data_IF_744898975020
#
_entry.id   IF_744898975020
#
_cell.length_a   1.000
_cell.length_b   1.000
_cell.length_c   1.000
_cell.angle_alpha   90.00
_cell.angle_beta   90.00
_cell.angle_gamma   90.00
#
_symmetry.space_group_name_H-M   'P 1'
#
loop_
_entity.id
_entity.type
_entity.pdbx_description
1 polymer ?
#
# COMPACT_ATOMS: atom_id res chain seq x y z
N UNK A 1 -14.72 24.87 -10.64
CA UNK A 1 -14.89 23.59 -10.04
C UNK A 1 -13.80 22.92 -10.30
N UNK A 2 -13.74 21.24 -10.28
CA UNK A 2 -12.86 20.51 -11.18
C UNK A 2 -13.30 20.26 -12.87
N UNK A 3 -14.18 21.19 -13.20
CA UNK A 3 -14.23 21.25 -14.79
C UNK A 3 -13.67 22.75 -14.87
N UNK A 4 -13.64 23.54 -14.24
CA UNK A 4 -13.21 24.78 -14.74
C UNK A 4 -14.68 25.66 -14.52
N UNK A 5 -15.49 25.47 -14.24
CA UNK A 5 -16.93 25.97 -14.82
C UNK A 5 -17.16 27.16 -12.51
N UNK A 6 -17.49 27.90 -12.99
CA UNK A 6 -17.47 29.12 -12.01
C UNK A 6 -17.94 28.57 -10.48
N UNK A 7 -17.67 28.72 -9.36
CA UNK A 7 -18.97 27.67 -8.15
C UNK A 7 -19.86 28.74 -7.69
N UNK A 8 -20.09 29.86 -8.69
CA UNK A 8 -20.82 30.80 -8.24
C UNK A 8 -21.11 31.76 -6.60
N UNK A 9 -20.03 31.30 -5.99
CA UNK A 9 -19.85 31.35 -4.43
C UNK A 9 -19.55 32.40 -4.08
N UNK A 10 -19.40 33.24 -5.34
CA UNK A 10 -18.59 35.01 -5.18
C UNK A 10 -16.66 34.45 -5.33
N UNK A 11 -16.42 33.29 -5.24
CA UNK A 11 -15.16 33.25 -5.36
C UNK A 11 -14.74 33.31 -6.75
N UNK A 12 -13.49 33.98 -6.86
CA UNK A 12 -12.65 34.33 -8.45
C UNK A 12 -11.13 34.18 -7.90
N UNK A 13 -10.59 33.28 -8.73
CA UNK A 13 -9.06 32.98 -8.32
C UNK A 13 -8.76 31.83 -7.54
N UNK A 14 -9.84 30.80 -7.20
CA UNK A 14 -9.48 30.02 -6.87
C UNK A 14 -10.07 28.67 -7.31
N UNK A 15 -9.55 27.61 -7.84
CA UNK A 15 -9.63 26.19 -8.55
C UNK A 15 -9.29 24.74 -7.84
N UNK A 16 -10.01 23.67 -8.19
CA UNK A 16 -9.53 22.59 -7.99
C UNK A 16 -8.04 22.10 -8.80
N UNK A 17 -7.30 21.34 -7.61
CA UNK A 17 -6.12 20.94 -8.08
C UNK A 17 -6.19 19.31 -7.41
N UNK A 18 -6.16 18.48 -9.04
CA UNK A 18 -5.75 17.10 -8.77
C UNK A 18 -4.38 16.34 -7.67
N UNK A 19 -4.76 16.94 -6.87
CA UNK A 19 -3.42 16.48 -5.80
C UNK A 19 -3.36 16.83 -4.12
N UNK A 20 -2.54 16.97 -3.87
CA UNK A 20 -2.34 17.69 -2.08
C UNK A 20 -0.88 17.72 -1.91
N UNK A 21 -0.36 18.53 -0.75
CA UNK A 21 1.12 18.56 -0.59
C UNK A 21 1.01 18.40 1.05
N UNK A 22 1.89 17.38 1.82
CA UNK A 22 2.09 17.84 2.48
C UNK A 22 3.35 17.81 3.35
N UNK A 23 3.78 18.92 4.35
CA UNK A 23 4.97 18.72 5.15
C UNK A 23 4.99 17.45 5.76
N UNK A 24 6.29 16.42 5.63
CA UNK A 24 6.62 15.28 6.05
C UNK A 24 6.92 15.20 7.30
N UNK A 25 7.64 16.51 7.92
CA UNK A 25 8.56 16.83 8.87
C UNK A 25 7.21 16.51 9.91
N UNK A 26 5.54 17.60 10.03
CA UNK A 26 5.13 18.09 10.63
C UNK A 26 3.95 17.48 10.28
N UNK A 27 3.78 16.91 9.37
CA UNK A 27 2.80 16.27 8.92
C UNK A 27 1.44 16.95 8.25
N UNK A 28 1.57 18.37 8.32
CA UNK A 28 0.79 19.67 8.15
C UNK A 28 0.58 19.57 6.68
N UNK A 29 -0.53 19.73 6.26
CA UNK A 29 -1.12 19.67 4.59
C UNK A 29 -0.41 21.30 3.72
N UNK A 30 0.04 21.78 3.35
CA UNK A 30 0.28 22.69 2.22
C UNK A 30 -0.66 23.34 1.64
N UNK A 31 -0.63 24.57 0.94
CA UNK A 31 -1.54 25.00 0.66
C UNK A 31 -0.82 25.13 -1.00
N UNK A 32 -1.49 24.65 -2.31
CA UNK A 32 -0.78 24.66 -3.32
C UNK A 32 -1.47 25.69 -4.51
N UNK A 33 -0.83 26.30 -5.08
CA UNK A 33 -1.08 27.65 -5.97
C UNK A 33 -1.00 26.90 -7.51
N UNK A 34 -1.66 26.97 -8.37
CA UNK A 34 -1.06 26.96 -9.67
C UNK A 34 -1.53 28.34 -10.58
N UNK A 35 -0.79 28.33 -12.04
CA UNK A 35 -1.05 29.70 -12.88
C UNK A 35 -1.47 29.39 -14.13
N UNK A 36 -1.58 29.66 -15.12
CA UNK A 36 -2.05 29.52 -16.36
C UNK A 36 -1.43 30.86 -17.07
N UNK A 37 -1.19 30.84 -18.65
CA UNK A 37 -0.85 32.07 -19.21
C UNK A 37 -2.30 32.60 -19.90
N UNK A 38 -3.10 33.64 -19.28
CA UNK A 38 -4.42 33.13 -20.17
C UNK A 38 -4.04 33.76 -22.03
N UNK A 39 -2.62 34.21 -22.58
CA UNK A 39 -2.71 34.54 -23.76
C UNK A 39 -2.71 33.55 -24.66
N UNK A 40 -2.14 32.57 -23.96
CA UNK A 40 -1.85 30.70 -24.54
C UNK A 40 -3.10 30.12 -24.89
N UNK A 41 -4.33 31.00 -25.56
CA UNK A 41 -5.19 29.92 -25.37
C UNK A 41 -5.14 28.01 -26.12
N UNK A 42 -4.59 28.34 -27.09
CA UNK A 42 -3.68 26.84 -28.08
C UNK A 42 -3.39 25.76 -26.96
N UNK A 43 -2.71 26.36 -25.79
CA UNK A 43 -2.05 25.66 -24.37
C UNK A 43 -2.91 25.60 -23.36
N UNK A 44 -4.14 25.98 -23.76
CA UNK A 44 -5.09 25.48 -22.06
C UNK A 44 -5.17 26.73 -20.97
N UNK A 45 -4.92 28.14 -21.77
CA UNK A 45 -4.94 29.07 -20.88
C UNK A 45 -6.38 29.59 -20.86
N UNK A 46 -6.84 30.38 -19.84
CA UNK A 46 -7.97 31.07 -20.08
C UNK A 46 -9.11 30.35 -19.03
N UNK A 47 -9.25 29.01 -18.77
CA UNK A 47 -9.99 28.06 -18.26
C UNK A 47 -10.11 27.59 -16.85
N UNK A 48 -8.51 28.30 -16.35
CA UNK A 48 -8.64 28.18 -14.57
C UNK A 48 -8.75 27.12 -14.11
N UNK A 49 -8.07 26.08 -15.01
CA UNK A 49 -7.99 24.68 -14.73
C UNK A 49 -6.51 23.98 -14.85
N UNK A 50 -5.85 23.16 -13.85
CA UNK A 50 -4.95 22.23 -14.21
C UNK A 50 -4.66 21.62 -15.22
N UNK A 51 -4.07 21.79 -16.40
CA UNK A 51 -4.73 20.56 -17.64
C UNK A 51 -3.00 21.46 -18.38
N UNK A 52 -1.55 21.19 -17.92
CA UNK A 52 -0.79 21.70 -18.68
C UNK A 52 -0.82 20.58 -20.28
N UNK A 53 -0.33 21.27 -21.42
CA UNK A 53 0.27 20.74 -22.59
C UNK A 53 1.56 20.09 -22.76
N UNK A 54 1.97 19.69 -23.95
CA UNK A 54 3.55 18.99 -23.89
C UNK A 54 4.22 20.03 -24.56
N UNK A 55 3.78 21.26 -24.64
CA UNK A 55 4.36 22.28 -26.33
C UNK A 55 5.73 22.98 -25.32
N UNK A 56 6.59 23.00 -25.51
CA UNK A 56 7.78 23.55 -25.33
C UNK A 56 8.05 24.78 -25.64
N UNK A 57 7.66 25.11 -26.64
CA UNK A 57 7.98 26.19 -27.78
C UNK A 57 7.28 26.54 -28.76
N UNK A 58 6.88 27.48 -28.92
CA UNK A 58 5.79 28.81 -30.49
C UNK A 58 6.80 29.57 -30.60
N UNK A 59 6.31 29.76 -32.18
CA UNK A 59 7.03 30.90 -32.78
C UNK A 59 7.27 31.92 -32.11
N UNK A 60 6.25 32.47 -31.06
CA UNK A 60 6.65 33.48 -30.19
C UNK A 60 7.37 33.27 -29.10
N UNK A 61 8.27 31.96 -29.05
CA UNK A 61 8.80 32.20 -27.53
C UNK A 61 8.47 30.96 -27.12
N UNK A 62 8.97 30.49 -25.95
CA UNK A 62 8.78 29.37 -24.79
C UNK A 62 7.34 29.66 -24.32
N UNK A 63 6.61 28.15 -24.37
CA UNK A 63 5.61 27.98 -23.97
C UNK A 63 5.31 27.31 -22.76
N UNK A 64 5.74 26.21 -22.70
CA UNK A 64 6.03 25.29 -21.70
C UNK A 64 5.11 24.78 -20.93
N UNK A 65 4.13 23.93 -21.75
CA UNK A 65 3.09 23.61 -21.33
C UNK A 65 2.04 24.65 -20.69
N UNK A 66 1.61 26.08 -21.49
CA UNK A 66 0.70 27.04 -21.39
C UNK A 66 1.10 27.41 -19.70
N UNK A 67 2.62 27.64 -19.63
CA UNK A 67 2.70 27.70 -18.51
C UNK A 67 1.87 27.70 -16.93
N UNK A 68 1.83 26.33 -16.99
CA UNK A 68 0.43 25.80 -15.83
C UNK A 68 1.86 25.11 -14.70
N UNK A 69 2.68 26.48 -14.20
CA UNK A 69 3.35 26.30 -13.02
C UNK A 69 2.66 25.90 -11.86
N UNK A 70 3.15 25.71 -10.98
CA UNK A 70 2.84 24.82 -9.87
C UNK A 70 3.65 25.45 -8.56
N UNK A 71 3.35 25.94 -7.21
CA UNK A 71 3.88 26.52 -6.24
C UNK A 71 3.50 25.72 -5.26
N UNK A 72 4.04 25.28 -4.20
CA UNK A 72 3.80 25.20 -3.37
C UNK A 72 3.88 25.96 -2.07
N UNK A 73 3.17 26.02 -1.01
CA UNK A 73 3.15 27.10 0.17
C UNK A 73 3.59 26.79 1.16
N UNK A 74 4.22 27.34 1.46
CA UNK A 74 5.00 26.60 3.31
C UNK A 74 4.53 28.04 4.41
N UNK A 75 4.63 27.67 5.63
CA UNK A 75 4.05 29.01 6.56
C UNK A 75 4.97 29.09 7.46
N UNK A 76 5.62 30.78 7.79
CA UNK A 76 6.03 30.70 8.57
C UNK A 76 5.37 32.17 9.85
N UNK A 77 5.07 30.65 11.14
CA UNK A 77 5.05 31.05 12.24
C UNK A 77 5.63 32.25 13.15
N UNK A 78 7.13 32.67 12.76
CA UNK A 78 8.13 32.68 13.83
C UNK A 78 8.64 34.75 13.28
N UNK A 79 8.48 34.92 12.40
CA UNK A 79 8.55 36.22 11.98
C UNK A 79 8.35 37.41 12.65
N UNK A 80 8.94 37.86 13.05
CA UNK A 80 8.69 39.37 13.89
C UNK A 80 7.79 40.46 13.41
N UNK A 81 8.35 40.34 12.07
CA UNK A 81 7.72 41.38 11.36
C UNK A 81 6.36 41.24 10.50
N UNK A 82 5.04 41.13 10.72
CA UNK A 82 3.71 40.51 10.12
C UNK A 82 3.91 40.90 8.41
N UNK A 83 4.53 41.22 7.73
CA UNK A 83 4.89 41.64 6.57
C UNK A 83 5.32 40.32 5.80
N UNK A 84 5.78 39.44 6.58
CA UNK A 84 6.84 38.10 6.25
C UNK A 84 5.41 37.30 6.51
N UNK A 85 4.84 37.28 7.62
CA UNK A 85 4.02 35.99 7.76
C UNK A 85 3.28 35.54 6.80
N UNK A 86 3.80 34.02 6.80
CA UNK A 86 2.46 33.25 6.08
C UNK A 86 1.72 31.94 7.21
N UNK A 87 0.14 31.87 7.02
CA UNK A 87 -0.23 30.97 7.64
C UNK A 87 0.06 29.57 7.10
N UNK A 88 -0.74 29.07 8.13
CA UNK A 88 -0.55 27.36 7.84
C UNK A 88 -1.88 27.00 6.74
N UNK A 89 -1.91 25.82 6.39
CA UNK A 89 -3.03 25.24 5.44
C UNK A 89 -4.46 25.90 5.83
N UNK A 90 -5.14 26.90 4.77
CA UNK A 90 -6.24 27.40 4.98
C UNK A 90 -6.99 27.34 3.92
N UNK A 91 -6.98 26.60 2.64
CA UNK A 91 -7.13 26.46 1.80
C UNK A 91 -7.35 27.45 0.53
N UNK A 92 -6.16 28.16 0.93
CA UNK A 92 -5.21 29.28 -0.03
C UNK A 92 -5.96 30.73 0.34
N UNK A 93 -6.84 30.63 1.30
CA UNK A 93 -7.51 31.92 1.81
C UNK A 93 -6.48 33.39 2.26
N UNK A 94 -5.88 33.15 2.50
CA UNK A 94 -5.13 34.17 2.92
C UNK A 94 -4.18 34.75 1.54
N UNK A 95 -3.60 33.97 1.00
CA UNK A 95 -3.16 34.10 -0.49
C UNK A 95 -3.94 34.65 -1.57
N UNK A 96 -5.57 34.26 -1.26
CA UNK A 96 -6.40 34.53 -2.41
C UNK A 96 -6.17 36.08 -1.81
N UNK A 97 -6.45 36.22 -0.32
CA UNK A 97 -6.59 37.76 -0.09
C UNK A 97 -5.52 38.70 -0.40
N UNK A 98 -4.37 38.23 -0.19
CA UNK A 98 -3.46 38.94 -0.38
C UNK A 98 -3.33 39.23 -2.24
N UNK A 99 -3.75 38.26 -2.55
CA UNK A 99 -3.90 38.80 -4.27
C UNK A 99 -5.35 39.52 -4.63
N UNK A 100 -6.04 39.79 -4.00
CA UNK A 100 -7.23 40.56 -3.91
C UNK A 100 -6.94 41.86 -3.47
N UNK A 101 -6.22 42.28 -2.62
CA UNK A 101 -5.68 43.68 -1.94
C UNK A 101 -4.95 43.87 -2.61
N UNK A 102 -4.24 43.32 -3.77
CA UNK A 102 -2.57 43.78 -5.12
C UNK A 102 -4.07 44.49 -6.20
N UNK A 103 -5.54 43.44 -6.62
CA UNK A 103 -5.78 43.68 -7.92
C UNK A 103 -6.99 44.72 -7.57
N UNK A 104 -7.15 45.67 -6.61
CA UNK A 104 -7.65 46.80 -5.59
C UNK A 104 -6.70 48.05 -5.34
N UNK A 105 -5.80 47.40 -4.97
CA UNK A 105 -4.55 48.89 -4.27
C UNK A 105 -3.53 49.05 -5.19
N UNK A 106 -2.82 47.68 -5.90
CA UNK A 106 -1.81 48.05 -6.89
C UNK A 106 -0.43 47.69 -6.34
N UNK A 107 -0.50 47.41 -4.84
CA UNK A 107 0.07 47.48 -3.63
C UNK A 107 1.07 46.43 -3.72
N UNK A 108 2.49 46.35 -4.23
CA UNK A 108 3.42 45.04 -4.14
C UNK A 108 3.96 44.64 -2.81
N UNK A 109 3.73 45.02 -1.40
CA UNK A 109 3.66 44.41 -0.47
C UNK A 109 2.65 43.35 -0.49
N UNK A 110 1.47 43.43 -0.67
CA UNK A 110 0.77 42.55 -0.88
C UNK A 110 0.74 41.10 -1.51
N UNK A 111 1.51 41.25 -2.83
CA UNK A 111 2.13 40.48 -3.64
C UNK A 111 3.25 39.46 -3.28
N UNK A 112 4.25 40.19 -2.38
CA UNK A 112 4.91 39.58 -1.60
C UNK A 112 4.80 38.90 -0.42
N UNK A 113 3.74 39.27 0.24
CA UNK A 113 2.96 38.52 1.47
C UNK A 113 2.51 37.37 0.74
N UNK A 114 1.79 37.00 -0.32
CA UNK A 114 1.12 36.26 -1.28
C UNK A 114 2.23 35.19 -1.32
N UNK A 115 3.56 34.97 -2.07
CA UNK A 115 4.67 34.89 -2.58
C UNK A 115 5.61 34.03 -1.42
N UNK A 116 5.81 34.98 -0.47
CA UNK A 116 7.21 34.54 0.52
C UNK A 116 6.85 33.46 1.03
N UNK A 117 5.97 32.57 1.31
CA UNK A 117 5.84 31.52 1.37
C UNK A 117 6.57 30.10 0.61
N UNK A 118 6.04 30.92 -0.78
CA UNK A 118 6.50 29.94 -1.89
C UNK A 118 8.10 28.81 -1.45
N UNK A 119 7.64 27.34 -1.27
CA UNK A 119 9.13 26.61 -0.87
C UNK A 119 9.47 25.80 -1.90
N UNK A 120 8.55 25.47 -3.04
CA UNK A 120 8.79 25.21 -4.48
C UNK A 120 8.28 25.25 -5.47
N UNK A 121 8.89 25.23 -6.54
CA UNK A 121 7.86 25.50 -7.64
C UNK A 121 8.05 24.36 -9.19
N UNK A 122 7.39 23.85 -9.76
CA UNK A 122 7.88 23.06 -10.77
C UNK A 122 6.92 23.93 -11.94
N UNK A 123 6.84 23.13 -13.52
CA UNK A 123 6.26 23.51 -14.42
C UNK A 123 5.97 22.38 -15.44
N UNK A 124 5.02 21.69 -15.23
CA UNK A 124 4.69 20.08 -15.28
C UNK A 124 4.31 20.19 -16.50
N UNK A 125 4.53 19.14 -17.49
CA UNK A 125 4.40 19.13 -18.81
C UNK A 125 3.84 17.77 -18.90
N UNK A 126 2.47 18.22 -19.88
CA UNK A 126 2.04 16.87 -20.16
C UNK A 126 2.44 15.65 -21.55
N UNK A 127 2.55 14.74 -21.56
CA UNK A 127 3.08 13.74 -22.43
C UNK A 127 1.80 13.24 -23.29
N UNK A 128 1.78 14.40 -24.38
CA UNK A 128 0.57 13.56 -25.30
C UNK A 128 0.22 12.53 -25.55
N UNK A 129 1.43 11.03 -25.91
CA UNK A 129 1.09 9.90 -25.98
C UNK A 129 -0.46 9.39 -25.02
N UNK A 130 -0.51 10.05 -23.65
CA UNK A 130 -1.63 9.49 -22.85
C UNK A 130 -2.77 10.61 -22.31
N UNK A 131 -4.08 10.11 -22.21
CA UNK A 131 -4.74 11.03 -21.19
C UNK A 131 -4.15 11.12 -20.55
N UNK A 132 -4.75 12.76 -20.22
CA UNK A 132 -4.21 13.80 -18.79
C UNK A 132 -5.78 12.68 -17.41
N UNK A 133 -4.48 12.49 -16.68
CA UNK A 133 -4.85 11.71 -15.46
C UNK A 133 -5.62 9.99 -15.81
N UNK A 134 -4.90 9.63 -16.84
CA UNK A 134 -5.68 8.35 -16.92
C UNK A 134 -5.17 7.34 -16.50
N UNK A 135 -4.32 7.62 -15.15
CA UNK A 135 -3.70 6.28 -14.25
C UNK A 135 -3.97 6.93 -12.71
N UNK A 136 -4.69 5.74 -12.08
CA UNK A 136 -4.16 5.57 -10.27
C UNK A 136 -2.68 5.61 -9.98
N UNK A 137 -1.67 5.67 -10.38
CA UNK A 137 -0.45 5.99 -10.38
C UNK A 137 -0.10 7.29 -8.95
N UNK A 138 0.07 6.97 -8.26
CA UNK A 138 0.45 7.77 -6.85
C UNK A 138 2.12 8.31 -7.13
N UNK A 139 2.52 9.75 -8.03
CA UNK A 139 4.05 9.75 -8.14
C UNK A 139 4.09 10.77 -6.72
N UNK A 140 4.92 10.67 -6.17
CA UNK A 140 5.49 11.36 -5.14
C UNK A 140 6.95 11.79 -5.04
N UNK A 141 6.40 13.14 -5.27
CA UNK A 141 7.79 14.08 -5.24
C UNK A 141 8.45 14.80 -4.02
N UNK A 142 9.47 14.13 -3.63
CA UNK A 142 10.45 14.25 -1.81
C UNK A 142 11.58 14.92 -2.51
N UNK A 143 10.76 16.45 -1.88
CA UNK A 143 12.35 17.72 -1.78
C UNK A 143 12.84 17.22 -0.82
N UNK A 144 14.81 17.18 -0.59
CA UNK A 144 15.32 16.80 0.12
C UNK A 144 15.62 18.20 0.89
N UNK A 145 15.40 19.04 1.70
CA UNK A 145 15.35 20.05 2.60
C UNK A 145 16.45 20.20 3.84
N UNK A 146 17.54 20.51 3.74
CA UNK A 146 18.13 20.49 4.89
C UNK A 146 17.53 20.59 6.81
N UNK A 147 17.50 19.47 7.46
CA UNK A 147 16.80 19.52 8.43
C UNK A 147 16.87 21.34 9.41
N UNK A 148 15.81 22.26 9.47
CA UNK A 148 16.17 23.18 10.03
C UNK A 148 15.69 22.43 11.34
N UNK A 149 16.88 23.67 12.08
CA UNK A 149 17.08 23.81 13.81
C UNK A 149 15.75 24.47 14.34
N UNK A 150 15.35 23.84 15.07
CA UNK A 150 14.28 25.11 15.94
C UNK A 150 14.74 26.09 16.37
N UNK A 151 14.18 27.12 16.25
CA UNK A 151 14.85 28.51 17.11
C UNK A 151 13.90 29.53 17.85
N UNK A 152 14.12 30.17 18.67
CA UNK A 152 13.17 31.17 19.00
C UNK A 152 12.09 30.57 20.53
N UNK A 153 11.00 30.40 20.09
CA UNK A 153 10.38 29.52 21.29
C UNK A 153 9.96 28.35 21.16
N UNK A 154 10.57 28.10 20.08
CA UNK A 154 10.24 26.62 19.31
C UNK A 154 11.75 25.59 19.81
N UNK A 155 13.06 26.62 19.85
CA UNK A 155 13.88 25.92 20.94
C UNK A 155 14.23 25.43 22.42
N UNK A 156 14.64 24.43 22.65
CA UNK A 156 14.96 24.34 23.69
C UNK A 156 15.99 24.76 24.12
N UNK A 157 16.37 24.75 25.56
CA UNK A 157 17.63 25.72 26.23
C UNK A 157 18.61 24.43 26.40
N UNK A 158 18.27 23.04 26.87
CA UNK A 158 19.09 22.23 26.62
C UNK A 158 18.53 21.33 25.47
N UNK A 159 19.29 21.05 24.53
CA UNK A 159 18.54 20.68 23.31
C UNK A 159 19.17 18.93 22.80
N UNK A 160 17.89 18.23 23.20
CA UNK A 160 18.93 16.76 22.36
C UNK A 160 18.65 16.68 21.03
N UNK A 161 19.61 16.40 20.46
CA UNK A 161 20.06 16.61 19.25
C UNK A 161 20.08 18.14 18.56
N UNK A 162 20.74 18.95 18.88
CA UNK A 162 21.08 20.55 18.30
C UNK A 162 19.68 21.20 18.21
N UNK A 163 18.67 20.52 18.80
CA UNK A 163 17.26 21.52 18.33
C UNK A 163 16.86 21.16 16.84
N UNK A 164 17.64 19.55 16.37
CA UNK A 164 17.75 18.82 14.82
C UNK A 164 15.88 18.45 15.19
N UNK A 165 15.16 18.31 14.35
CA UNK A 165 13.82 17.03 14.44
C UNK A 165 14.32 15.92 14.44
N UNK A 166 13.93 15.01 15.43
CA UNK A 166 13.79 13.73 16.47
C UNK A 166 12.78 12.98 15.72
N UNK A 167 12.22 11.51 15.39
CA UNK A 167 11.40 11.23 15.03
C UNK A 167 11.60 9.47 15.84
N UNK A 168 10.47 8.97 16.77
CA UNK A 168 10.86 8.16 17.61
C UNK A 168 9.44 7.15 16.14
N UNK A 169 9.70 5.86 16.28
CA UNK A 169 9.02 4.85 16.06
C UNK A 169 9.01 3.60 16.83
N UNK A 170 7.78 3.20 16.82
CA UNK A 170 7.75 1.58 17.30
C UNK A 170 7.32 0.61 16.58
N UNK A 171 7.36 -0.52 17.26
CA UNK A 171 7.18 -1.25 15.99
C UNK A 171 6.33 -2.71 16.60
N UNK A 172 5.54 -2.00 17.61
CA UNK A 172 4.45 -2.79 18.20
C UNK A 172 3.38 -3.29 17.67
N UNK A 173 3.06 -3.11 16.65
CA UNK A 173 2.22 -2.89 15.77
C UNK A 173 1.92 -4.17 14.65
N UNK A 174 3.79 -4.61 14.46
CA UNK A 174 3.97 -5.73 13.91
C UNK A 174 4.72 -6.57 14.40
N UNK A 175 4.82 -6.31 15.70
CA UNK A 175 5.18 -7.74 16.67
C UNK A 175 4.65 -8.95 16.21
N UNK A 176 5.75 -9.78 16.53
CA UNK A 176 4.83 -11.43 16.70
C UNK A 176 3.55 -11.56 17.82
N UNK A 177 3.06 -12.24 17.92
CA UNK A 177 1.99 -12.61 18.74
C UNK A 177 2.13 -14.03 19.07
N UNK A 178 2.13 -14.26 20.89
CA UNK A 178 2.52 -16.05 20.63
C UNK A 178 0.94 -16.54 21.12
N UNK A 179 1.11 -17.54 20.75
CA UNK A 179 -0.30 -17.56 20.99
C UNK A 179 -2.17 -17.17 20.83
N UNK A 180 -1.75 -16.81 19.50
CA UNK A 180 -3.15 -16.49 18.93
C UNK A 180 -3.74 -17.44 18.56
N UNK A 181 -4.92 -18.06 19.00
CA UNK A 181 -5.58 -18.77 19.06
C UNK A 181 -6.83 -18.68 17.87
N UNK A 182 -6.91 -17.33 17.24
CA UNK A 182 -7.98 -16.85 15.84
C UNK A 182 -6.71 -17.52 14.65
N UNK A 183 -5.35 -16.83 14.95
CA UNK A 183 -4.33 -17.53 13.87
C UNK A 183 -4.62 -19.06 14.02
N UNK A 184 -4.43 -19.61 15.37
CA UNK A 184 -4.26 -21.29 15.09
C UNK A 184 -5.37 -21.83 14.41
N UNK A 185 -6.15 -21.38 14.44
CA UNK A 185 -7.77 -22.00 14.10
C UNK A 185 -7.81 -21.86 12.11
N UNK A 186 -7.66 -20.32 11.95
CA UNK A 186 -7.14 -20.02 10.45
C UNK A 186 -6.34 -20.81 9.95
N UNK A 187 -4.91 -21.05 10.89
CA UNK A 187 -3.83 -22.14 10.02
C UNK A 187 -4.20 -23.72 9.66
N UNK A 188 -5.30 -24.06 10.85
CA UNK A 188 -5.73 -25.48 10.41
C UNK A 188 -6.24 -25.45 8.68
N UNK A 189 -6.70 -24.61 8.16
CA UNK A 189 -6.77 -24.61 6.61
C UNK A 189 -5.68 -25.04 5.91
N UNK A 190 -4.18 -24.52 6.20
CA UNK A 190 -3.07 -25.02 5.34
C UNK A 190 -2.52 -26.40 5.75
N UNK A 191 -3.69 -27.36 6.24
CA UNK A 191 -3.34 -28.75 6.75
C UNK A 191 -3.45 -29.24 5.33
N UNK A 192 -2.78 -30.24 4.35
CA UNK A 192 -3.00 -30.65 3.25
C UNK A 192 -2.34 -31.95 3.39
N UNK A 193 -3.02 -33.21 2.33
CA UNK A 193 -2.44 -34.04 2.08
C UNK A 193 -2.30 -34.21 0.57
N UNK A 194 -0.60 -34.95 0.47
CA UNK A 194 0.07 -34.24 -0.98
C UNK A 194 0.45 -35.35 -1.57
N UNK A 195 0.40 -35.82 -2.68
CA UNK A 195 -0.46 -35.63 -3.54
C UNK A 195 -1.87 -35.39 -3.31
N UNK A 196 -3.01 -34.48 -3.97
CA UNK A 196 -4.52 -34.78 -3.62
C UNK A 196 -4.85 -34.18 -4.96
N UNK A 197 -5.30 -35.21 -6.01
CA UNK A 197 -5.14 -36.53 -5.98
C UNK A 197 -4.01 -37.08 -5.90
N UNK A 198 -3.82 -38.18 -5.49
CA UNK A 198 -3.34 -39.33 -5.73
C UNK A 198 -2.91 -40.44 -6.62
N UNK A 199 -2.31 -40.79 -7.70
CA UNK A 199 -2.07 -41.46 -9.23
C UNK A 199 -1.13 -41.96 -9.20
N UNK A 200 -1.24 -43.08 -8.15
CA UNK A 200 0.05 -43.96 -8.30
C UNK A 200 1.38 -43.90 -8.11
N UNK A 201 1.78 -42.83 -7.87
CA UNK A 201 2.86 -42.36 -7.55
C UNK A 201 3.26 -40.86 -6.68
N UNK A 202 4.07 -40.59 -6.08
CA UNK A 202 4.36 -39.57 -5.17
C UNK A 202 5.71 -39.15 -5.44
N UNK A 203 6.36 -37.77 -5.99
CA UNK A 203 7.89 -37.19 -5.73
C UNK A 203 8.34 -38.06 -4.41
N UNK A 204 7.82 -37.98 -3.60
CA UNK A 204 8.06 -38.52 -2.43
C UNK A 204 9.11 -39.46 -2.09
N UNK A 205 8.61 -40.74 -3.25
CA UNK A 205 8.30 -42.50 -3.36
C UNK A 205 9.50 -42.53 -3.63
N UNK A 206 10.64 -43.50 -3.00
CA UNK A 206 11.96 -44.14 -3.31
C UNK A 206 12.19 -44.71 -4.26
N UNK A 207 11.27 -45.74 -4.01
CA UNK A 207 10.77 -47.37 -4.88
C UNK A 207 9.79 -47.14 -5.49
N UNK A 208 9.76 -48.17 -6.68
CA UNK A 208 8.12 -48.19 -7.22
C UNK A 208 7.37 -49.65 -6.58
N UNK A 209 7.94 -49.99 -5.16
CA UNK A 209 7.28 -50.53 -4.56
C UNK A 209 6.59 -49.32 -2.92
N UNK A 210 6.96 -48.64 -2.78
CA UNK A 210 6.55 -47.73 -1.88
C UNK A 210 5.71 -46.74 -2.22
N UNK A 211 4.50 -46.67 -1.53
CA UNK A 211 3.21 -46.15 -1.78
C UNK A 211 3.09 -45.40 -0.66
N UNK A 212 3.56 -43.73 -0.71
CA UNK A 212 2.55 -43.37 -0.09
C UNK A 212 2.53 -41.87 -0.22
N UNK A 213 1.57 -41.36 0.89
CA UNK A 213 1.59 -39.69 0.82
C UNK A 213 1.90 -38.75 1.94
N UNK A 214 2.07 -37.75 2.02
CA UNK A 214 2.60 -36.72 2.94
C UNK A 214 1.24 -36.10 3.53
N UNK A 215 1.34 -35.70 4.66
CA UNK A 215 0.20 -35.07 5.32
C UNK A 215 0.98 -33.68 5.72
N UNK A 216 1.01 -32.42 5.42
CA UNK A 216 1.74 -31.51 5.55
C UNK A 216 1.14 -30.26 6.30
N UNK A 217 2.14 -29.39 7.29
CA UNK A 217 1.40 -28.32 8.14
C UNK A 217 0.39 -28.77 8.93
N UNK A 218 1.31 -30.05 9.89
CA UNK A 218 0.41 -30.30 11.11
C UNK A 218 1.14 -29.50 12.39
N UNK A 219 0.69 -29.58 13.41
CA UNK A 219 0.94 -29.23 14.82
C UNK A 219 1.72 -30.32 15.52
N UNK A 220 2.23 -29.57 16.56
CA UNK A 220 3.44 -30.54 17.01
C UNK A 220 2.03 -31.91 17.75
N UNK A 221 0.94 -31.59 18.13
CA UNK A 221 0.12 -32.89 18.46
C UNK A 221 -1.04 -32.39 17.78
N UNK A 222 -1.50 -33.20 17.40
CA UNK A 222 -2.62 -33.85 16.69
C UNK A 222 -3.19 -35.20 16.32
N UNK A 223 -4.20 -35.39 16.07
CA UNK A 223 -5.22 -37.31 15.91
C UNK A 223 -5.62 -36.60 14.59
N UNK A 224 -5.03 -37.73 13.73
CA UNK A 224 -5.50 -37.66 12.47
C UNK A 224 -6.25 -39.04 12.07
N UNK A 225 -7.09 -39.36 11.88
CA UNK A 225 -8.08 -40.14 11.54
C UNK A 225 -8.78 -40.44 9.76
N UNK A 226 -8.38 -41.66 9.96
CA UNK A 226 -8.95 -41.43 8.27
C UNK A 226 -9.86 -42.66 8.16
N UNK A 227 -10.91 -42.12 7.29
CA UNK A 227 -12.40 -43.56 7.08
C UNK A 227 -12.18 -43.36 5.91
N UNK A 228 -12.91 -44.20 4.84
CA UNK A 228 -13.49 -44.45 3.77
C UNK A 228 -15.01 -43.81 3.80
N UNK A 229 -15.80 -43.37 2.48
CA UNK A 229 -16.66 -42.85 2.38
C UNK A 229 -18.19 -43.83 3.27
N UNK A 230 -18.12 -45.02 3.62
CA UNK A 230 -18.44 -45.46 4.43
C UNK A 230 -18.77 -45.14 5.60
N UNK A 231 -17.72 -44.29 6.21
CA UNK A 231 -17.42 -44.27 7.57
C UNK A 231 -16.75 -44.64 8.28
N UNK A 232 -15.96 -46.32 8.08
CA UNK A 232 -15.58 -46.52 8.23
C UNK A 232 -14.17 -46.43 8.68
N UNK A 233 -13.22 -46.09 9.50
CA UNK A 233 -12.25 -46.27 10.44
C UNK A 233 -11.20 -47.33 9.60
N UNK A 234 -10.30 -46.55 8.68
CA UNK A 234 -9.18 -47.58 8.03
C UNK A 234 -7.74 -47.00 8.98
N UNK A 235 -7.23 -46.20 9.55
CA UNK A 235 -6.31 -46.17 10.45
C UNK A 235 -6.27 -44.79 10.94
N UNK A 236 -5.47 -44.82 11.96
CA UNK A 236 -5.74 -43.33 13.00
C UNK A 236 -4.28 -43.31 13.24
N UNK A 237 -3.73 -41.81 13.49
CA UNK A 237 -2.18 -41.28 14.10
C UNK A 237 -2.27 -40.60 15.10
N UNK A 238 -1.39 -40.76 16.24
CA UNK A 238 -1.31 -40.00 17.08
C UNK A 238 0.20 -39.67 16.72
N UNK A 239 -0.02 -37.91 16.75
CA UNK A 239 1.60 -37.26 16.56
C UNK A 239 1.51 -36.40 17.83
N UNK A 240 2.49 -36.81 17.92
CA UNK A 240 3.03 -35.81 19.27
C UNK A 240 4.73 -35.65 18.72
N UNK A 241 5.59 -34.68 18.03
CA UNK A 241 7.08 -34.39 17.20
C UNK A 241 6.57 -33.28 16.74
N UNK A 242 7.98 -32.69 16.91
CA UNK A 242 8.52 -31.52 16.41
C UNK A 242 8.31 -31.29 14.54
N UNK A 243 7.90 -32.48 13.45
CA UNK A 243 8.17 -32.45 12.27
C UNK A 243 6.78 -31.98 12.31
N UNK A 244 6.66 -31.04 11.04
CA UNK A 244 5.24 -30.50 10.26
C UNK A 244 4.75 -31.35 9.67
N UNK A 245 4.84 -32.46 9.39
CA UNK A 245 4.31 -33.48 8.26
C UNK A 245 4.36 -35.19 8.99
N UNK A 246 3.32 -35.75 8.61
CA UNK A 246 3.25 -37.49 8.54
C UNK A 246 3.11 -37.73 7.04
N UNK A 247 3.91 -39.02 7.14
CA UNK A 247 3.68 -39.93 6.00
C UNK A 247 2.63 -41.25 6.01
N UNK A 248 1.75 -41.41 4.93
CA UNK A 248 0.67 -42.19 5.43
C UNK A 248 1.29 -43.33 3.78
N UNK A 249 1.78 -44.62 4.70
CA UNK A 249 1.98 -45.62 3.75
C UNK A 249 0.62 -46.44 2.87
N UNK A 250 -0.53 -45.43 2.65
CA UNK A 250 -1.83 -45.68 1.91
C UNK A 250 -2.04 -47.45 2.41
N UNK A 251 -1.76 -47.84 3.95
CA UNK A 251 -2.24 -49.34 4.01
C UNK A 251 -3.21 -48.82 5.48
N UNK A 252 -3.96 -49.66 5.99
CA UNK A 252 -5.16 -49.54 6.91
C UNK A 252 -4.08 -49.93 8.10
N UNK A 253 -5.10 -50.36 9.23
CA UNK A 253 -4.60 -50.53 10.72
C UNK A 253 -4.14 -52.19 10.65
N UNK A 254 -4.43 -53.04 9.81
CA UNK A 254 -3.62 -54.48 9.64
C UNK A 254 -2.31 -54.24 8.71
N UNK A 255 -2.08 -53.56 8.16
CA UNK A 255 -1.10 -53.28 7.27
C UNK A 255 -1.23 -54.06 5.86
N UNK A 256 -2.69 -53.30 5.33
CA UNK A 256 -3.07 -54.33 3.92
C UNK A 256 -3.61 -52.60 3.17
N UNK A 257 -2.86 -52.69 2.24
CA UNK A 257 -3.27 -51.84 1.37
C UNK A 257 -4.67 -51.41 0.76
N UNK A 258 -4.95 -50.29 1.27
CA UNK A 258 -6.67 -49.16 0.89
C UNK A 258 -6.80 -49.58 -0.83
N UNK A 259 -7.66 -49.86 -1.12
CA UNK A 259 -8.84 -49.95 -2.72
C UNK A 259 -8.42 -48.50 -3.15
N UNK A 260 -8.50 -48.14 -4.30
CA UNK A 260 -8.56 -46.82 -5.06
C UNK A 260 -10.00 -46.22 -4.34
N UNK A 261 -9.98 -44.94 -4.64
CA UNK A 261 -11.24 -44.21 -4.15
C UNK A 261 -11.20 -43.10 -3.40
N UNK A 262 -12.17 -42.11 -2.75
CA UNK A 262 -12.40 -41.17 -1.52
C UNK A 262 -12.45 -41.63 -0.52
N UNK A 263 -11.28 -41.15 0.29
CA UNK A 263 -11.49 -41.41 1.84
C UNK A 263 -11.53 -39.76 2.26
N UNK A 264 -12.04 -39.71 3.46
CA UNK A 264 -12.26 -38.58 4.29
C UNK A 264 -10.97 -39.14 5.67
N UNK A 265 -10.05 -37.76 5.82
CA UNK A 265 -9.21 -37.60 6.35
C UNK A 265 -9.55 -36.28 7.61
N UNK A 266 -10.24 -36.67 8.55
CA UNK A 266 -10.04 -35.99 9.60
C UNK A 266 -8.83 -35.40 10.72
N UNK A 267 -8.85 -34.04 10.64
CA UNK A 267 -7.50 -33.74 12.04
C UNK A 267 -8.07 -33.34 12.80
N UNK A 268 -8.02 -33.69 14.29
CA UNK A 268 -8.52 -33.28 15.50
C UNK A 268 -6.94 -32.48 16.23
N UNK A 269 -6.90 -30.83 16.59
CA UNK A 269 -5.65 -30.43 16.69
C UNK A 269 -6.38 -29.70 18.43
N UNK A 270 -5.51 -30.61 19.69
CA UNK A 270 -6.14 -30.26 21.00
C UNK A 270 -6.16 -28.93 21.07
N UNK A 271 -7.13 -28.39 21.98
CA UNK A 271 -7.48 -26.45 21.86
C UNK A 271 -7.25 -25.62 21.25
N UNK A 272 -7.60 -26.12 19.57
CA UNK A 272 -7.50 -25.45 18.66
C UNK A 272 -8.86 -25.51 17.47
N UNK A 273 -8.79 -26.65 17.22
CA UNK A 273 -10.33 -26.94 16.32
C UNK A 273 -9.87 -28.62 15.46
N UNK A 274 -10.87 -28.66 14.19
CA UNK A 274 -10.64 -29.82 13.39
C UNK A 274 -10.90 -29.33 12.33
N UNK A 275 -9.75 -30.35 11.31
CA UNK A 275 -10.01 -30.18 9.92
C UNK A 275 -10.59 -30.96 9.13
N UNK A 276 -11.27 -31.29 8.02
CA UNK A 276 -11.72 -32.38 7.16
C UNK A 276 -11.50 -32.27 5.66
N UNK A 277 -10.03 -33.06 5.59
CA UNK A 277 -10.04 -33.31 4.04
C UNK A 277 -10.75 -34.26 3.14
N UNK A 278 -11.69 -34.22 2.37
CA UNK A 278 -11.73 -35.81 1.24
C UNK A 278 -10.69 -35.79 0.04
N UNK A 279 -9.78 -37.16 0.19
CA UNK A 279 -8.85 -36.93 -0.30
C UNK A 279 -9.54 -38.26 -1.40
N UNK A 280 -8.54 -38.27 -2.71
CA UNK A 280 -9.19 -39.15 -3.47
C UNK A 280 -7.36 -39.49 -4.25
N UNK A 281 -7.29 -41.29 -3.66
CA UNK A 281 -6.12 -41.82 -4.26
C UNK A 281 -6.62 -42.99 -4.89
N UNK A 282 -5.69 -43.04 -6.25
CA UNK A 282 -5.62 -44.51 -7.16
C UNK A 282 -4.62 -44.74 -7.08
N UNK A 283 -4.66 -46.30 -6.30
CA UNK A 283 -3.22 -47.08 -6.36
C UNK A 283 -3.52 -47.84 -7.82
N UNK A 284 -2.09 -47.58 -8.01
CA UNK A 284 -1.80 -48.73 -9.35
C UNK A 284 -1.93 -50.26 -8.70
N UNK A 285 -2.21 -51.15 -9.90
CA UNK A 285 -1.84 -53.07 -9.59
C UNK A 285 -0.30 -52.72 -9.49
N UNK A 286 -0.14 -53.63 -8.72
CA UNK A 286 1.61 -54.15 -8.34
C UNK A 286 1.92 -54.73 -9.74
N UNK A 287 2.93 -54.61 -10.44
CA UNK A 287 3.23 -55.34 -11.71
C UNK A 287 4.75 -55.93 -10.87
N UNK A 288 4.61 -57.09 -11.08
CA UNK A 288 5.57 -58.01 -10.47
C UNK A 288 6.85 -58.70 -11.63
N UNK A 289 6.79 -58.56 -12.80
CA UNK A 289 6.97 -58.73 -14.13
C UNK A 289 8.28 -57.98 -14.01
N UNK A 290 8.79 -56.73 -13.61
CA UNK A 290 9.96 -56.21 -14.52
C UNK A 290 10.84 -56.05 -12.91
N UNK A 291 11.47 -56.60 -12.30
CA UNK A 291 12.58 -56.04 -11.49
C UNK A 291 13.99 -55.55 -11.49
#
# INVERSE_FOLDING_TARGET
DKEGKPLNDGTYGLSWFPGYAIDVRTGERLNIMFGEDSWLTGDNGKDMMWNPTGTLYSTTGPVFGGKHYIWIMGHNQNIINPRFQTVPYDSCAFIHEKLMEYDVSGTLNSVRAAWIGAMWTAIPLHNPSFDFLSTDVKIRLRVATPLHQARGPHAKEDPINDNLPMYTFNTYDVKSIKNDHEKAVSALDLINVVPNPYYGHSWYERNQLDNYVRITNLPRKCVISIYNVGGTLIRKFEKDSDLTYLDWDLKNSANISIASGVYIIHFNVPGVGERVIRWFGALRPIDLQNF
#
